data_IF_700471413796
#
_entry.id   IF_700471413796
#
_cell.length_a   1.000
_cell.length_b   1.000
_cell.length_c   1.000
_cell.angle_alpha   90.00
_cell.angle_beta   90.00
_cell.angle_gamma   90.00
#
_symmetry.space_group_name_H-M   'P 1'
#
loop_
_entity.id
_entity.type
_entity.pdbx_description
1 polymer ?
#
# COMPACT_ATOMS: atom_id res chain seq x y z
N UNK A 1 -3.27 20.04 3.92
CA UNK A 1 -2.42 19.95 2.74
C UNK A 1 -2.97 18.75 1.92
N UNK A 2 -2.88 19.31 0.81
CA UNK A 2 -2.93 18.32 -0.38
C UNK A 2 -1.67 17.15 -0.51
N UNK A 3 -1.85 16.22 -1.22
CA UNK A 3 -0.69 15.21 -1.66
C UNK A 3 -0.28 16.05 -2.22
N UNK A 4 1.81 16.06 -2.22
CA UNK A 4 2.19 16.87 -3.09
C UNK A 4 1.84 16.36 -4.81
N UNK A 5 1.30 17.51 -5.58
CA UNK A 5 0.96 17.07 -7.02
C UNK A 5 2.08 16.60 -7.45
N UNK A 6 1.90 15.37 -7.96
CA UNK A 6 2.95 14.99 -8.29
C UNK A 6 2.85 14.81 -9.89
N UNK A 7 4.12 16.02 -10.18
CA UNK A 7 4.50 16.10 -11.54
C UNK A 7 5.51 14.99 -12.55
N UNK A 8 5.19 14.70 -13.14
CA UNK A 8 6.23 13.91 -14.26
C UNK A 8 7.75 15.29 -14.01
N UNK A 9 8.22 14.40 -14.26
CA UNK A 9 9.73 14.96 -14.02
C UNK A 9 10.10 15.93 -12.89
N UNK A 10 9.61 16.38 -11.81
CA UNK A 10 9.98 16.22 -10.38
C UNK A 10 10.34 15.10 -9.37
N UNK A 11 11.44 15.21 -9.00
CA UNK A 11 11.42 14.24 -7.83
C UNK A 11 11.10 14.58 -6.31
N UNK A 12 9.89 14.17 -5.84
CA UNK A 12 9.41 14.27 -4.84
C UNK A 12 10.55 14.14 -3.63
N UNK A 13 10.44 14.58 -2.24
CA UNK A 13 11.59 14.39 -1.16
C UNK A 13 11.31 12.48 -1.14
N UNK A 14 12.45 12.26 -0.84
CA UNK A 14 12.47 10.97 -0.09
C UNK A 14 12.30 9.67 -1.92
N UNK A 15 12.05 10.37 -2.74
CA UNK A 15 12.29 9.46 -4.18
C UNK A 15 13.45 9.18 -4.53
N UNK A 16 13.50 8.26 -4.66
CA UNK A 16 15.36 7.50 -5.00
C UNK A 16 14.47 6.77 -6.88
N UNK A 17 15.81 7.27 -7.55
CA UNK A 17 15.50 6.61 -9.03
C UNK A 17 15.54 4.62 -8.95
N UNK A 18 16.28 4.55 -8.18
CA UNK A 18 16.47 3.16 -7.78
C UNK A 18 16.81 2.82 -6.62
N UNK A 19 16.11 1.65 -6.36
CA UNK A 19 15.86 0.78 -4.36
C UNK A 19 17.44 0.97 -3.97
N UNK A 20 18.34 0.52 -4.73
CA UNK A 20 20.04 0.58 -4.35
C UNK A 20 20.50 1.77 -4.13
N UNK A 21 19.89 2.67 -4.58
CA UNK A 21 20.82 4.01 -4.04
C UNK A 21 19.89 4.72 -2.46
N UNK A 22 19.33 3.67 -1.74
CA UNK A 22 18.61 3.57 -0.62
C UNK A 22 20.38 3.60 0.69
N UNK A 23 20.43 4.70 1.47
CA UNK A 23 21.32 4.53 2.31
C UNK A 23 20.64 2.90 3.76
N UNK A 24 21.20 2.06 3.44
CA UNK A 24 20.91 1.47 4.97
C UNK A 24 21.47 1.45 6.09
N UNK A 25 22.08 2.44 6.34
CA UNK A 25 22.54 2.85 7.60
C UNK A 25 21.60 3.44 8.76
N UNK A 26 20.32 4.12 7.82
CA UNK A 26 19.76 4.40 8.86
C UNK A 26 18.60 3.28 8.81
N UNK A 27 18.10 2.26 8.22
CA UNK A 27 16.86 1.61 8.24
C UNK A 27 16.67 1.13 9.64
N UNK A 28 15.61 1.12 10.01
CA UNK A 28 15.01 0.56 10.84
C UNK A 28 13.54 -0.11 10.88
N UNK A 29 13.60 -0.79 9.47
CA UNK A 29 11.72 -1.72 9.27
C UNK A 29 12.12 -2.74 8.99
N UNK A 30 13.00 -3.73 9.80
CA UNK A 30 13.60 -4.97 9.75
C UNK A 30 12.70 -5.80 8.84
N UNK A 31 11.40 -5.91 8.53
CA UNK A 31 10.50 -7.04 8.16
C UNK A 31 10.31 -6.98 6.82
N UNK A 32 10.67 -5.48 6.34
CA UNK A 32 10.48 -4.71 4.94
C UNK A 32 12.10 -4.54 4.37
N UNK A 33 11.69 -3.95 3.00
CA UNK A 33 13.32 -3.47 2.18
C UNK A 33 12.99 -3.13 1.33
N UNK A 34 13.79 -1.74 0.63
CA UNK A 34 13.51 -0.98 -0.34
C UNK A 34 13.04 -1.41 -1.86
N UNK A 35 13.74 -2.71 -1.60
CA UNK A 35 13.74 -3.41 -2.94
C UNK A 35 12.33 -4.03 -3.29
N UNK A 36 11.74 -4.55 -1.66
CA UNK A 36 10.44 -5.04 -2.11
C UNK A 36 9.32 -3.86 -2.25
N UNK A 37 9.65 -2.64 -1.97
CA UNK A 37 8.88 -1.88 -1.62
C UNK A 37 8.89 -1.14 -3.11
N UNK A 38 10.02 -1.02 -4.20
CA UNK A 38 10.02 -0.57 -5.02
C UNK A 38 9.35 -1.05 -6.36
N UNK A 39 8.86 -0.50 -7.58
CA UNK A 39 8.53 -0.64 -8.47
C UNK A 39 8.95 -2.01 -9.46
N UNK A 40 7.63 -3.00 -9.57
CA UNK A 40 8.22 -4.48 -10.10
C UNK A 40 8.25 -4.32 -11.26
N UNK A 41 8.49 -3.17 -12.60
CA UNK A 41 8.69 -3.51 -13.56
C UNK A 41 9.63 -4.45 -14.52
N UNK A 42 10.72 -5.11 -13.72
CA UNK A 42 11.25 -5.59 -14.11
C UNK A 42 12.28 -5.00 -15.42
N UNK A 43 12.67 -3.82 -14.91
CA UNK A 43 13.06 -2.81 -15.76
C UNK A 43 12.47 -2.56 -16.99
N UNK A 44 11.46 -2.63 -17.05
CA UNK A 44 10.57 -2.05 -18.42
C UNK A 44 10.77 -0.45 -18.57
N UNK A 45 10.63 0.07 -17.38
CA UNK A 45 9.76 1.26 -17.48
C UNK A 45 10.85 2.48 -16.54
N UNK A 46 11.55 1.31 -15.79
CA UNK A 46 12.59 2.22 -14.64
C UNK A 46 13.25 1.00 -13.71
N UNK A 47 14.26 1.62 -13.40
CA UNK A 47 15.67 0.87 -12.66
C UNK A 47 14.85 0.31 -11.20
N UNK A 48 13.89 0.23 -10.80
CA UNK A 48 13.50 -0.29 -9.84
C UNK A 48 13.14 1.48 -8.67
N UNK A 49 12.71 2.28 -9.16
CA UNK A 49 11.90 3.15 -8.64
C UNK A 49 11.38 3.10 -7.03
N UNK A 50 11.60 3.65 -6.18
CA UNK A 50 11.02 3.84 -4.75
C UNK A 50 11.25 5.12 -3.92
N UNK A 51 10.35 5.39 -3.19
CA UNK A 51 9.68 6.27 -2.22
C UNK A 51 10.12 6.04 -0.83
N UNK A 52 11.15 7.25 -0.17
CA UNK A 52 11.38 6.39 0.93
C UNK A 52 10.24 7.80 1.99
N UNK A 53 8.84 6.76 2.43
CA UNK A 53 8.16 7.64 3.80
C UNK A 53 8.14 7.24 4.79
N UNK A 54 8.65 7.84 5.98
CA UNK A 54 8.20 7.43 7.51
C UNK A 54 7.24 6.79 7.73
N UNK A 55 6.49 7.89 7.48
CA UNK A 55 5.13 7.24 8.48
C UNK A 55 4.54 6.30 7.69
N UNK A 56 4.44 5.66 6.33
CA UNK A 56 3.90 4.54 5.60
C UNK A 56 4.86 3.68 6.06
N UNK A 57 6.38 3.51 6.21
CA UNK A 57 6.40 2.67 6.68
C UNK A 57 6.48 1.95 8.26
N UNK A 58 6.82 3.40 9.36
CA UNK A 58 6.00 2.40 10.32
C UNK A 58 5.18 2.24 10.45
N UNK A 59 3.70 2.83 9.65
CA UNK A 59 2.39 1.94 10.06
C UNK A 59 2.43 0.67 9.53
N UNK A 60 3.29 0.44 8.38
CA UNK A 60 3.53 -1.00 7.82
C UNK A 60 4.34 -2.41 8.70
N UNK A 61 5.19 -1.67 9.21
CA UNK A 61 5.91 -2.24 10.47
C UNK A 61 5.24 -2.55 11.63
N UNK A 62 4.90 -1.57 11.65
CA UNK A 62 3.22 -2.05 13.39
C UNK A 62 2.51 -3.10 12.66
N UNK A 63 2.04 -3.08 11.72
CA UNK A 63 1.26 -3.88 10.94
C UNK A 63 1.31 -5.22 11.05
N UNK A 64 2.79 -5.70 10.79
CA UNK A 64 3.44 -6.76 10.22
C UNK A 64 3.84 -7.12 12.06
N UNK A 65 4.27 -6.50 12.83
CA UNK A 65 4.40 -6.64 14.15
C UNK A 65 2.94 -7.33 14.96
N UNK A 66 2.04 -6.83 14.92
CA UNK A 66 0.55 -6.83 15.40
C UNK A 66 0.25 -8.42 14.55
N UNK A 67 0.63 -8.31 13.04
CA UNK A 67 -0.06 -10.18 12.47
C UNK A 67 0.96 -11.02 13.38
N UNK A 68 2.47 -10.68 13.19
CA UNK A 68 3.09 -11.59 13.73
C UNK A 68 3.21 -12.43 13.14
N UNK A 69 3.42 -12.55 11.74
CA UNK A 69 3.35 -13.68 10.24
C UNK A 69 4.02 -12.80 9.21
N UNK A 70 4.58 -13.27 8.28
CA UNK A 70 5.08 -12.84 6.70
C UNK A 70 3.76 -12.23 6.15
N UNK A 71 4.30 -10.69 5.80
CA UNK A 71 3.00 -9.90 4.80
C UNK A 71 3.72 -10.50 3.41
N UNK A 72 2.71 -10.62 2.66
CA UNK A 72 4.02 -10.79 1.28
C UNK A 72 3.16 -9.23 -0.18
N UNK A 73 4.10 -8.43 0.43
CA UNK A 73 4.26 -7.54 -0.96
C UNK A 73 3.60 -7.81 -2.08
N UNK A 74 2.19 -7.45 -2.69
CA UNK A 74 2.40 -8.11 -4.41
C UNK A 74 2.73 -6.71 -5.13
N UNK A 75 2.49 -5.35 -4.51
CA UNK A 75 2.49 -4.45 -5.19
C UNK A 75 2.94 -2.91 -4.43
N UNK A 76 3.62 -2.02 -4.71
CA UNK A 76 3.87 -0.97 -3.74
C UNK A 76 4.32 -0.15 -4.43
N UNK A 77 5.39 0.66 -4.86
CA UNK A 77 5.55 1.76 -5.67
C UNK A 77 5.53 1.21 -7.47
N UNK A 78 4.61 2.48 -8.11
CA UNK A 78 4.92 2.31 -9.59
C UNK A 78 4.99 3.23 -10.03
N UNK A 79 5.84 3.43 -11.45
CA UNK A 79 6.64 4.20 -12.07
C UNK A 79 5.13 4.90 -12.96
N UNK A 80 5.10 5.32 -13.50
CA UNK A 80 4.13 6.29 -14.63
C UNK A 80 4.12 4.88 -15.82
N UNK A 81 4.95 4.31 -16.38
CA UNK A 81 4.86 3.18 -17.64
C UNK A 81 4.10 1.86 -16.92
N UNK A 82 4.85 1.60 -15.63
CA UNK A 82 4.07 0.26 -15.04
C UNK A 82 3.26 0.39 -14.65
N UNK A 83 2.12 2.06 -14.38
CA UNK A 83 1.02 1.83 -13.64
C UNK A 83 0.14 2.07 -14.68
N UNK A 84 0.36 2.69 -16.10
CA UNK A 84 -0.18 2.73 -17.18
C UNK A 84 -0.74 0.71 -17.56
N UNK A 85 0.95 0.02 -17.17
CA UNK A 85 0.36 -1.08 -18.27
C UNK A 85 -0.17 -2.26 -17.51
N UNK A 86 -0.79 -2.33 -16.56
CA UNK A 86 -1.60 -2.53 -15.28
C UNK A 86 -2.62 -2.26 -15.08
N UNK A 87 -3.60 -1.33 -16.07
CA UNK A 87 -4.64 -0.41 -15.88
C UNK A 87 -4.87 0.26 -14.53
N UNK A 88 -3.58 0.77 -13.86
CA UNK A 88 -3.78 1.58 -12.72
C UNK A 88 -5.00 3.04 -12.85
N UNK A 89 -5.26 3.38 -11.78
CA UNK A 89 -5.76 4.57 -12.20
C UNK A 89 -4.40 6.06 -12.43
N UNK A 90 -5.53 6.78 -13.20
CA UNK A 90 -4.27 7.63 -13.21
C UNK A 90 -3.80 8.65 -11.94
N UNK A 91 -4.42 9.03 -10.73
CA UNK A 91 -3.80 9.35 -9.90
C UNK A 91 -4.02 7.99 -8.53
N UNK A 92 -3.47 7.24 -9.04
CA UNK A 92 -3.00 5.95 -7.91
C UNK A 92 -2.06 6.22 -7.20
N UNK A 93 -2.37 5.80 -6.03
CA UNK A 93 -1.76 6.25 -4.72
C UNK A 93 -0.29 5.23 -4.80
N UNK A 94 -0.01 4.42 -5.17
CA UNK A 94 1.21 3.70 -5.46
C UNK A 94 2.10 4.22 -6.70
N UNK A 95 1.74 5.80 -7.22
CA UNK A 95 2.50 6.58 -8.04
C UNK A 95 2.96 7.19 -7.53
N UNK A 96 2.33 7.71 -6.52
CA UNK A 96 2.58 8.65 -5.34
C UNK A 96 3.58 7.78 -4.23
N UNK A 97 3.71 6.86 -4.08
CA UNK A 97 4.77 5.55 -3.18
C UNK A 97 4.21 5.78 -2.04
N UNK A 98 3.34 5.77 -1.50
CA UNK A 98 2.45 5.81 -0.45
C UNK A 98 1.62 4.21 -0.02
N UNK A 99 1.83 3.95 -0.87
CA UNK A 99 0.60 2.71 -0.63
C UNK A 99 1.36 1.17 -1.01
N UNK A 100 0.82 0.01 -0.48
CA UNK A 100 0.94 -1.18 -0.87
C UNK A 100 -0.49 -2.10 -0.79
N UNK A 101 -0.15 -3.12 -1.76
CA UNK A 101 -0.75 -4.30 -2.00
C UNK A 101 -0.31 -5.58 -1.31
N UNK A 102 -1.10 -6.26 -0.13
CA UNK A 102 -1.06 -7.48 0.74
C UNK A 102 -1.72 -8.48 0.20
N UNK A 103 -1.09 -9.42 -0.56
CA UNK A 103 -1.62 -11.08 -0.13
C UNK A 103 -2.58 -11.21 0.96
N UNK A 104 -3.92 -11.92 0.93
CA UNK A 104 -4.33 -12.57 1.45
C UNK A 104 -4.17 -13.74 2.03
N UNK A 105 -3.17 -14.34 0.73
CA UNK A 105 -2.82 -15.98 1.14
C UNK A 105 -1.82 -16.20 2.03
N UNK A 106 -2.93 -17.23 3.26
CA UNK A 106 -2.01 -17.67 4.48
C UNK A 106 -2.36 -16.64 5.74
N UNK A 107 -3.26 -15.40 5.46
CA UNK A 107 -3.67 -14.63 6.44
C UNK A 107 -5.20 -15.03 6.55
N UNK A 108 -5.91 -14.41 8.12
CA UNK A 108 -7.20 -14.29 8.02
C UNK A 108 -7.54 -13.22 7.87
N UNK A 109 -8.07 -12.67 6.21
CA UNK A 109 -8.49 -11.35 5.81
C UNK A 109 -8.71 -10.38 7.07
N UNK A 110 -9.78 -11.04 7.29
CA UNK A 110 -10.57 -10.30 8.62
C UNK A 110 -9.46 -9.76 9.70
N UNK A 111 -8.69 -10.55 10.34
CA UNK A 111 -7.90 -10.06 11.14
C UNK A 111 -7.00 -8.90 10.64
N UNK A 112 -6.21 -9.16 9.07
CA UNK A 112 -5.47 -8.02 8.64
C UNK A 112 -5.45 -7.21 8.09
N UNK A 113 -7.26 -6.79 7.71
CA UNK A 113 -8.08 -5.42 7.99
C UNK A 113 -8.34 -4.96 8.94
N UNK A 114 -8.13 -5.37 10.20
CA UNK A 114 -8.49 -4.99 11.50
C UNK A 114 -6.84 -4.56 12.32
N UNK A 115 -6.06 -4.99 11.23
CA UNK A 115 -4.24 -4.80 11.88
C UNK A 115 -4.08 -3.60 10.83
N UNK A 116 -4.68 -3.34 9.97
CA UNK A 116 -4.34 -2.31 9.08
C UNK A 116 -4.70 -0.61 9.67
N UNK A 117 -6.08 -0.81 10.16
CA UNK A 117 -6.96 0.36 10.41
C UNK A 117 -6.40 0.89 12.08
N UNK A 118 -5.79 -0.40 13.36
CA UNK A 118 -4.91 -0.01 14.02
C UNK A 118 -3.44 0.48 13.86
N UNK A 119 -3.02 0.36 12.78
CA UNK A 119 -1.74 0.75 12.33
C UNK A 119 -1.64 2.16 11.50
N UNK A 120 -2.55 3.08 11.15
CA UNK A 120 -3.02 4.23 11.39
C UNK A 120 -3.65 3.94 9.57
N UNK A 121 -3.20 2.96 8.69
CA UNK A 121 -3.78 3.49 7.37
C UNK A 121 -5.08 3.94 6.95
N UNK A 122 -5.01 4.90 6.41
CA UNK A 122 -6.30 5.81 5.60
C UNK A 122 -6.86 5.66 4.30
N UNK A 123 -6.14 5.15 3.60
CA UNK A 123 -7.00 4.16 2.57
C UNK A 123 -7.02 2.66 2.70
N UNK A 124 -8.02 1.92 2.11
CA UNK A 124 -8.04 0.77 1.81
C UNK A 124 -9.07 -0.19 1.06
N UNK A 125 -8.36 -0.51 0.65
CA UNK A 125 -9.12 -1.06 -0.82
C UNK A 125 -9.08 -2.76 -0.92
N UNK A 126 -10.50 -2.96 -0.89
CA UNK A 126 -10.69 -4.67 -0.85
C UNK A 126 -10.88 -5.11 -1.63
N UNK A 127 -9.68 -6.24 -2.49
CA UNK A 127 -9.44 -6.90 -3.56
C UNK A 127 -9.86 -8.29 -2.99
N UNK A 128 -10.62 -8.75 -4.13
CA UNK A 128 -10.67 -10.34 -3.98
C UNK A 128 -9.41 -11.66 -3.30
N UNK A 129 -7.99 -11.05 -3.38
CA UNK A 129 -6.72 -11.76 -3.18
C UNK A 129 -5.54 -10.81 -2.60
N UNK A 130 -6.22 -9.61 -2.38
CA UNK A 130 -4.88 -8.49 -1.59
C UNK A 130 -6.09 -7.63 -0.93
N UNK A 131 -5.31 -7.15 -0.14
CA UNK A 131 -5.70 -5.72 1.01
C UNK A 131 -4.56 -4.65 0.09
N UNK A 132 -5.33 -3.63 -0.54
CA UNK A 132 -4.81 -2.08 -0.79
C UNK A 132 -4.82 -1.72 0.41
N UNK A 133 -3.79 -0.95 1.15
CA UNK A 133 -3.42 0.10 1.94
C UNK A 133 -2.73 1.41 1.24
N UNK A 134 -3.31 2.54 1.68
CA UNK A 134 -2.08 3.44 2.28
C UNK A 134 -2.57 4.64 2.91
N UNK A 135 -1.98 5.62 2.55
CA UNK A 135 -1.60 6.78 4.15
C UNK A 135 -2.06 7.94 3.44
N UNK A 136 -2.80 8.04 2.25
CA UNK A 136 -3.53 9.50 1.94
C UNK A 136 -4.32 10.32 3.01
N UNK A 137 -4.58 11.50 2.63
CA UNK A 137 -4.50 12.30 3.47
C UNK A 137 -6.38 12.45 3.94
N UNK A 138 -7.32 12.19 3.44
CA UNK A 138 -8.71 11.23 3.86
C UNK A 138 -9.03 10.41 3.98
N UNK A 139 -9.75 9.69 4.96
CA UNK A 139 -9.57 8.07 5.06
C UNK A 139 -10.72 8.08 3.97
N UNK A 140 -10.56 6.68 3.16
CA UNK A 140 -11.31 6.27 2.09
C UNK A 140 -11.05 4.80 2.20
N UNK A 141 -12.72 4.45 2.43
CA UNK A 141 -12.50 3.04 2.20
C UNK A 141 -13.40 2.08 0.76
N UNK A 142 -12.90 1.66 0.03
CA UNK A 142 -13.51 1.30 -1.18
C UNK A 142 -13.05 -0.14 -1.88
N UNK A 143 -14.05 -0.62 -2.27
CA UNK A 143 -14.20 -2.32 -3.02
C UNK A 143 -13.57 -1.66 -4.46
N UNK A 144 -12.48 -2.99 -4.55
CA UNK A 144 -12.04 -3.77 -6.30
C UNK A 144 -13.16 -4.50 -6.61
N UNK A 145 -13.27 -4.84 -8.37
CA UNK A 145 -14.19 -5.54 -8.45
C UNK A 145 -14.26 -6.76 -7.95
N UNK A 146 -15.42 -7.52 -7.48
CA UNK A 146 -15.69 -8.67 -6.59
C UNK A 146 -15.11 -8.62 -5.31
N UNK A 147 -14.79 -7.92 -4.84
CA UNK A 147 -14.43 -7.54 -3.27
C UNK A 147 -15.63 -7.44 -2.67
N UNK A 148 -16.37 -6.66 -2.68
CA UNK A 148 -17.93 -6.40 -1.98
C UNK A 148 -18.34 -7.64 -1.19
N UNK A 149 -18.41 -8.55 -1.81
CA UNK A 149 -18.98 -9.96 -2.09
C UNK A 149 -18.59 -10.50 -0.95
N UNK A 150 -16.92 -10.54 -1.47
CA UNK A 150 -15.84 -11.38 -1.03
C UNK A 150 -15.77 -11.30 0.70
N UNK A 151 -15.60 -9.60 0.73
CA UNK A 151 -15.57 -8.79 2.05
C UNK A 151 -16.65 -9.12 3.07
N UNK A 152 -17.68 -8.85 2.84
CA UNK A 152 -18.75 -8.85 3.39
C UNK A 152 -19.40 -10.45 3.63
N UNK A 153 -19.10 -11.25 3.33
CA UNK A 153 -19.01 -12.67 3.44
C UNK A 153 -18.03 -12.98 4.48
N UNK A 154 -16.90 -12.30 4.76
CA UNK A 154 -16.07 -13.27 5.98
C UNK A 154 -16.31 -11.38 7.26
N UNK A 155 -17.09 -10.48 7.43
CA UNK A 155 -17.01 -9.55 7.85
C UNK A 155 -18.76 -9.76 8.31
N UNK A 156 -19.55 -10.13 7.82
CA UNK A 156 -21.18 -10.77 8.22
C UNK A 156 -21.39 -9.15 7.92
N UNK A 157 -21.30 -8.06 7.37
CA UNK A 157 -21.50 -7.07 7.06
C UNK A 157 -20.66 -6.32 5.80
N UNK A 158 -20.46 -5.47 5.17
CA UNK A 158 -20.32 -4.81 4.12
C UNK A 158 -18.50 -3.81 4.80
N UNK A 159 -17.79 -3.95 5.10
CA UNK A 159 -16.49 -3.24 5.93
C UNK A 159 -16.51 -2.21 5.61
N UNK A 160 -16.49 -1.57 4.10
CA UNK A 160 -16.82 -0.18 3.97
C UNK A 160 -17.86 0.56 4.11
N UNK A 161 -18.80 0.32 4.32
CA UNK A 161 -20.02 0.66 4.73
C UNK A 161 -19.66 0.91 6.54
N UNK A 162 -18.83 -0.26 6.44
CA UNK A 162 -18.54 -0.18 8.63
C UNK A 162 -17.53 1.40 8.58
N UNK A 163 -16.09 1.16 7.97
CA UNK A 163 -15.39 2.24 8.03
C UNK A 163 -16.21 3.29 7.78
N UNK A 164 -16.87 3.98 6.71
CA UNK A 164 -17.28 4.98 6.65
C UNK A 164 -18.22 5.55 7.31
N UNK A 165 -18.99 4.84 8.67
CA UNK A 165 -19.50 5.39 9.75
C UNK A 165 -18.44 5.65 10.69
N UNK A 166 -17.22 4.48 11.18
CA UNK A 166 -16.41 5.54 12.35
C UNK A 166 -15.04 5.03 12.22
N UNK A 167 -14.93 4.49 10.81
CA UNK A 167 -12.97 4.11 10.35
C UNK A 167 -12.88 3.06 11.32
N UNK A 168 -14.08 2.26 11.94
CA UNK A 168 -13.68 0.44 12.53
C UNK A 168 -14.07 -0.70 12.03
N UNK A 169 -13.51 -1.83 12.17
CA UNK A 169 -13.79 -2.93 11.59
C UNK A 169 -14.08 -4.22 12.61
#
# INVERSE_FOLDING_TARGET
MDAPDYQPGLIPPGFHASWAEVDMAGWRWPHFSPRELACKCGGKYCRGEYFHDVEFLEALESMRTDIAAPMTVTSARRCEGHNAAVGGATRSQHMLAIAVDISLMNHDPARLARAAVRAGFRGIGFGTSFLHLDMRQTRTAFHYPGGQRAWTARFKRDPVASLQKGWTL
#
